data_IF_207876585461
#
_entry.id   IF_207876585461
#
_cell.length_a   1.000
_cell.length_b   1.000
_cell.length_c   1.000
_cell.angle_alpha   90.00
_cell.angle_beta   90.00
_cell.angle_gamma   90.00
#
_symmetry.space_group_name_H-M   'P 1'
#
loop_
_entity.id
_entity.type
_entity.pdbx_description
1 polymer ?
#
# COMPACT_ATOMS: atom_id res chain seq x y z
N UNK A 1 -27.21 -25.29 13.34
CA UNK A 1 -28.56 -24.94 12.75
C UNK A 1 -28.79 -23.42 12.41
N UNK A 2 -28.17 -22.43 13.36
CA UNK A 2 -28.56 -20.90 13.56
C UNK A 2 -28.33 -20.36 12.37
N UNK A 3 -27.06 -20.64 11.42
CA UNK A 3 -26.67 -19.77 10.58
C UNK A 3 -26.97 -20.47 9.53
N UNK A 4 -27.50 -22.04 9.00
CA UNK A 4 -28.32 -22.31 8.26
C UNK A 4 -29.21 -21.98 7.67
N UNK A 5 -30.42 -20.97 8.69
CA UNK A 5 -31.13 -20.57 8.56
C UNK A 5 -30.82 -19.43 7.75
N UNK A 6 -30.01 -18.51 8.03
CA UNK A 6 -29.54 -17.04 7.47
C UNK A 6 -28.93 -17.46 5.93
N UNK A 7 -29.45 -18.58 5.77
CA UNK A 7 -28.40 -18.69 3.88
C UNK A 7 -30.16 -18.09 3.06
N UNK A 8 -30.12 -17.17 2.38
CA UNK A 8 -30.96 -16.66 1.83
C UNK A 8 -31.47 -18.01 0.18
N UNK A 9 -30.59 -18.75 0.11
CA UNK A 9 -30.90 -19.53 -0.80
C UNK A 9 -32.12 -21.23 -0.47
N UNK A 10 -32.50 -21.20 0.87
CA UNK A 10 -33.34 -22.56 1.25
C UNK A 10 -34.53 -21.58 1.51
N UNK A 11 -35.69 -22.42 1.42
CA UNK A 11 -37.29 -22.07 1.77
C UNK A 11 -37.34 -22.55 3.22
N UNK A 12 -37.75 -21.68 4.14
CA UNK A 12 -37.66 -22.66 5.50
C UNK A 12 -38.66 -24.15 5.71
N UNK A 13 -39.58 -23.99 5.18
CA UNK A 13 -40.18 -25.18 4.59
C UNK A 13 -39.20 -26.57 4.60
N UNK A 14 -38.39 -26.64 4.03
CA UNK A 14 -37.24 -27.63 3.39
C UNK A 14 -36.36 -27.68 4.54
N UNK A 15 -36.30 -27.33 5.68
CA UNK A 15 -35.47 -26.87 6.47
C UNK A 15 -35.91 -28.01 7.44
N UNK A 16 -36.91 -27.38 8.05
CA UNK A 16 -37.92 -28.28 8.98
C UNK A 16 -38.26 -30.04 8.52
N UNK A 17 -38.96 -30.17 7.27
CA UNK A 17 -38.28 -31.44 6.88
C UNK A 17 -37.22 -32.93 7.17
N UNK A 18 -36.17 -31.47 7.01
CA UNK A 18 -34.65 -31.96 7.48
C UNK A 18 -34.36 -32.97 9.09
N UNK A 19 -35.97 -32.52 10.07
CA UNK A 19 -35.55 -33.42 11.04
C UNK A 19 -34.66 -33.39 11.86
N UNK A 20 -32.82 -33.62 11.27
CA UNK A 20 -32.02 -33.24 12.23
C UNK A 20 -30.65 -32.84 11.64
N UNK A 21 -29.63 -32.12 12.28
CA UNK A 21 -28.75 -31.48 11.08
C UNK A 21 -27.90 -32.74 10.29
N UNK A 22 -27.90 -32.12 9.04
CA UNK A 22 -27.33 -33.39 8.33
C UNK A 22 -25.64 -33.27 7.81
N UNK A 23 -25.36 -31.99 8.61
CA UNK A 23 -23.87 -31.39 8.34
C UNK A 23 -23.13 -32.09 9.52
N UNK A 24 -22.01 -32.19 8.77
CA UNK A 24 -20.72 -32.51 10.38
C UNK A 24 -20.60 -31.14 10.94
N UNK A 25 -20.45 -31.58 12.53
CA UNK A 25 -19.90 -30.77 12.94
C UNK A 25 -18.51 -29.78 12.53
N UNK A 26 -18.52 -28.20 12.25
CA UNK A 26 -17.35 -27.63 11.98
C UNK A 26 -17.06 -26.90 12.46
N UNK A 27 -15.93 -26.31 12.76
CA UNK A 27 -15.15 -25.08 13.50
C UNK A 27 -14.34 -24.02 12.80
N UNK A 28 -15.20 -23.06 12.00
CA UNK A 28 -14.62 -21.98 11.62
C UNK A 28 -13.44 -21.28 12.14
N UNK A 29 -11.79 -21.35 11.41
CA UNK A 29 -10.78 -21.03 11.96
C UNK A 29 -10.28 -19.12 11.08
N UNK A 30 -10.57 -17.90 11.75
CA UNK A 30 -10.37 -17.21 11.50
C UNK A 30 -8.52 -16.49 11.83
N UNK A 31 -7.41 -17.04 10.53
CA UNK A 31 -6.13 -16.67 11.00
C UNK A 31 -5.57 -15.45 10.10
N UNK A 32 -4.84 -14.67 10.85
CA UNK A 32 -4.49 -13.50 10.24
C UNK A 32 -3.41 -13.03 9.21
N UNK A 33 -2.67 -14.40 9.22
CA UNK A 33 -2.01 -14.76 8.64
C UNK A 33 -2.31 -15.99 7.45
N UNK A 34 -2.17 -15.79 6.49
CA UNK A 34 -2.20 -16.69 5.10
C UNK A 34 -1.64 -18.00 5.30
N UNK A 35 0.02 -16.86 5.85
CA UNK A 35 1.09 -17.83 5.15
C UNK A 35 1.11 -19.20 6.63
N UNK A 36 0.53 -18.92 7.35
CA UNK A 36 0.25 -19.80 8.73
C UNK A 36 -0.79 -20.64 8.40
N UNK A 37 -1.82 -20.90 7.53
CA UNK A 37 -2.65 -21.93 7.30
C UNK A 37 -1.96 -23.24 7.21
N UNK A 38 -0.70 -22.97 6.33
CA UNK A 38 -0.11 -24.84 6.22
C UNK A 38 0.38 -25.43 7.08
N UNK A 39 0.70 -24.70 8.10
CA UNK A 39 0.89 -24.99 9.82
C UNK A 39 0.06 -25.66 10.20
N UNK A 40 -1.44 -25.10 10.71
CA UNK A 40 -2.85 -25.14 11.17
C UNK A 40 -2.82 -26.32 10.95
N UNK A 41 -2.83 -26.20 9.51
CA UNK A 41 -3.51 -27.49 8.57
C UNK A 41 -2.89 -28.81 9.18
N UNK A 42 -1.97 -28.64 9.45
CA UNK A 42 -1.00 -30.15 9.87
C UNK A 42 -0.87 -30.08 11.18
N UNK A 43 -1.24 -29.42 12.02
CA UNK A 43 -1.64 -29.30 13.49
C UNK A 43 -2.68 -29.85 13.50
N UNK A 44 -3.98 -29.39 12.94
CA UNK A 44 -5.33 -29.95 13.27
C UNK A 44 -5.22 -31.01 12.53
N UNK A 45 -4.75 -31.77 11.94
CA UNK A 45 -4.99 -33.43 10.87
C UNK A 45 -4.45 -34.21 11.75
N UNK A 46 -3.43 -33.44 12.75
CA UNK A 46 -2.65 -34.68 13.29
C UNK A 46 -3.13 -34.66 15.10
N UNK A 47 -4.36 -33.62 14.90
CA UNK A 47 -4.94 -33.86 15.99
C UNK A 47 -5.87 -34.76 16.53
N UNK A 48 -6.46 -35.83 17.98
CA UNK A 48 -6.83 -37.20 17.83
C UNK A 48 -8.62 -36.16 17.76
N UNK A 49 -8.74 -35.04 18.05
CA UNK A 49 -9.95 -34.73 18.15
C UNK A 49 -11.01 -34.39 16.94
N UNK A 50 -10.22 -34.40 15.72
CA UNK A 50 -10.59 -34.08 13.72
C UNK A 50 -10.91 -35.35 13.29
N UNK A 51 -11.85 -35.47 12.67
CA UNK A 51 -12.09 -36.45 11.29
C UNK A 51 -10.73 -36.17 10.18
N UNK A 52 -10.78 -37.84 10.30
CA UNK A 52 -9.56 -37.59 8.93
C UNK A 52 -9.97 -37.63 7.89
N UNK A 53 -11.55 -37.55 7.88
CA UNK A 53 -12.19 -37.71 5.81
C UNK A 53 -13.34 -36.69 6.31
N UNK A 54 -13.34 -35.31 5.46
CA UNK A 54 -12.47 -34.61 5.70
C UNK A 54 -12.03 -33.38 7.01
N UNK A 55 -10.93 -33.32 6.94
CA UNK A 55 -10.18 -32.92 8.23
C UNK A 55 -10.06 -31.49 8.06
N UNK A 56 -10.22 -30.89 6.99
CA UNK A 56 -9.85 -29.63 6.45
C UNK A 56 -10.40 -28.97 5.05
N UNK A 57 -11.00 -28.08 5.06
CA UNK A 57 -11.09 -27.29 3.30
C UNK A 57 -9.94 -26.77 3.31
N UNK A 58 -8.59 -27.36 3.71
CA UNK A 58 -7.51 -26.51 2.65
C UNK A 58 -6.97 -26.52 1.88
N UNK A 59 -6.71 -25.94 0.25
CA UNK A 59 -5.99 -26.08 -0.28
C UNK A 59 -4.56 -25.83 -0.75
N UNK A 60 -3.76 -26.56 -0.83
CA UNK A 60 -2.69 -25.64 -0.59
C UNK A 60 -2.38 -24.99 -1.92
N UNK A 61 -2.48 -25.60 -3.09
CA UNK A 61 -2.64 -24.97 -4.65
C UNK A 61 -2.80 -23.94 -5.01
N UNK A 62 -4.40 -23.67 -4.28
CA UNK A 62 -5.01 -22.15 -4.60
C UNK A 62 -4.56 -21.08 -3.59
N UNK A 63 -4.21 -21.17 -2.27
CA UNK A 63 -3.61 -21.15 -0.91
C UNK A 63 -1.99 -20.01 -1.76
N UNK A 64 -1.34 -21.00 -2.30
CA UNK A 64 0.17 -20.94 -2.80
C UNK A 64 -0.14 -20.09 -3.88
N UNK A 65 -0.80 -20.38 -5.06
CA UNK A 65 -1.11 -19.31 -5.99
C UNK A 65 -1.16 -17.96 -5.54
N UNK A 66 -2.39 -17.55 -4.33
CA UNK A 66 -2.80 -16.51 -4.12
C UNK A 66 -1.36 -15.75 -3.63
N UNK A 67 -0.98 -16.38 -2.56
CA UNK A 67 0.60 -15.62 -2.12
C UNK A 67 1.49 -15.63 -3.20
N UNK A 68 1.54 -16.58 -4.02
CA UNK A 68 2.28 -16.28 -5.34
C UNK A 68 2.13 -14.80 -6.23
N UNK A 69 1.07 -14.84 -5.91
CA UNK A 69 0.15 -13.26 -6.76
C UNK A 69 0.89 -12.27 -5.59
N UNK A 70 0.32 -12.17 -4.35
CA UNK A 70 0.36 -11.18 -3.95
C UNK A 70 2.17 -10.88 -3.72
N UNK A 71 3.20 -11.77 -3.69
CA UNK A 71 4.21 -11.43 -3.70
C UNK A 71 5.03 -10.86 -5.21
N UNK A 72 4.39 -11.30 -6.46
CA UNK A 72 4.85 -10.82 -7.94
C UNK A 72 4.54 -9.34 -8.08
N UNK A 73 2.89 -8.98 -7.50
CA UNK A 73 2.15 -7.92 -7.21
C UNK A 73 3.36 -7.01 -6.02
N UNK A 74 3.11 -7.20 -5.09
CA UNK A 74 4.59 -6.42 -4.23
C UNK A 74 6.20 -6.07 -4.83
N UNK A 75 6.85 -6.98 -5.85
CA UNK A 75 7.85 -7.00 -6.13
C UNK A 75 7.76 -6.11 -7.32
N UNK A 76 6.49 -6.28 -8.00
CA UNK A 76 6.70 -5.07 -9.12
C UNK A 76 6.24 -3.94 -8.71
N UNK A 77 5.39 -3.36 -7.46
CA UNK A 77 5.55 -2.72 -6.56
C UNK A 77 6.70 -1.69 -6.55
N UNK A 78 7.36 -2.51 -6.18
CA UNK A 78 8.43 -1.88 -5.19
C UNK A 78 9.48 -1.40 -6.26
N UNK A 79 9.62 -2.06 -7.44
CA UNK A 79 10.39 -1.79 -8.72
C UNK A 79 10.05 -0.77 -9.25
N UNK A 80 8.58 -0.22 -9.38
CA UNK A 80 7.85 0.98 -9.53
C UNK A 80 8.19 2.09 -8.74
N UNK A 81 8.17 1.78 -7.56
CA UNK A 81 8.93 3.14 -6.59
C UNK A 81 9.95 3.18 -6.50
N UNK A 82 10.84 2.33 -6.82
CA UNK A 82 12.23 2.64 -7.21
C UNK A 82 12.25 3.45 -8.54
N UNK A 83 11.77 3.00 -9.37
CA UNK A 83 12.08 3.37 -10.97
C UNK A 83 11.29 5.08 -10.79
N UNK A 84 10.30 5.05 -10.32
CA UNK A 84 9.50 6.65 -10.33
C UNK A 84 10.08 6.95 -9.28
N UNK A 85 10.96 7.04 -8.17
CA UNK A 85 11.98 7.53 -7.24
C UNK A 85 12.83 8.20 -7.53
N UNK A 86 13.68 7.40 -8.47
CA UNK A 86 14.91 7.30 -9.09
C UNK A 86 14.64 8.97 -9.97
N UNK A 87 13.58 9.11 -11.40
CA UNK A 87 12.96 9.78 -11.88
C UNK A 87 12.93 10.62 -11.38
N UNK A 88 11.92 11.17 -10.37
CA UNK A 88 10.94 12.11 -9.37
C UNK A 88 12.78 13.34 -9.41
N UNK A 89 13.47 12.22 -8.78
CA UNK A 89 14.99 13.00 -7.81
C UNK A 89 15.56 13.36 -8.91
N UNK A 90 15.65 12.81 -9.99
CA UNK A 90 16.44 13.32 -11.60
C UNK A 90 15.61 14.77 -11.98
N UNK A 91 14.52 14.67 -11.86
CA UNK A 91 13.82 16.02 -12.47
C UNK A 91 13.39 16.87 -11.62
N UNK A 92 13.67 16.89 -10.35
CA UNK A 92 13.83 17.64 -9.55
C UNK A 92 15.06 18.71 -9.89
N UNK A 93 16.06 17.78 -9.46
CA UNK A 93 17.41 18.14 -9.85
C UNK A 93 18.06 18.92 -11.11
N UNK A 94 17.41 18.62 -12.14
CA UNK A 94 17.43 19.28 -13.42
C UNK A 94 16.40 20.61 -13.57
N UNK A 95 15.39 20.77 -12.68
CA UNK A 95 14.57 21.83 -12.26
C UNK A 95 15.64 22.85 -11.61
N UNK A 96 16.19 22.43 -10.84
CA UNK A 96 17.13 23.28 -9.50
C UNK A 96 18.20 23.95 -10.87
N UNK A 97 18.93 23.04 -11.17
CA UNK A 97 19.90 23.41 -12.28
C UNK A 97 19.65 24.41 -13.03
N UNK A 98 17.93 24.55 -13.86
CA UNK A 98 17.39 25.43 -14.34
C UNK A 98 17.38 26.37 -13.86
N UNK A 99 17.19 26.44 -12.59
CA UNK A 99 16.39 27.71 -11.55
C UNK A 99 18.03 28.43 -11.05
N UNK A 100 18.84 27.78 -10.92
CA UNK A 100 20.06 28.58 -11.03
C UNK A 100 20.74 29.06 -11.78
N UNK A 101 20.71 28.33 -12.82
CA UNK A 101 21.06 29.28 -13.99
C UNK A 101 20.44 30.44 -14.74
N UNK A 102 18.97 30.45 -14.41
CA UNK A 102 18.10 32.04 -14.56
C UNK A 102 18.67 32.65 -13.63
N UNK A 103 18.60 32.30 -12.34
CA UNK A 103 19.12 33.21 -11.42
C UNK A 103 20.96 33.44 -10.77
N UNK A 104 21.80 33.10 -11.83
CA UNK A 104 22.85 33.72 -11.71
C UNK A 104 23.43 34.86 -11.04
N UNK A 105 22.87 35.80 -12.19
CA UNK A 105 23.12 37.41 -12.07
C UNK A 105 22.78 37.68 -10.26
N UNK A 106 21.73 37.43 -9.85
CA UNK A 106 21.07 37.57 -8.43
C UNK A 106 22.45 36.94 -7.61
N UNK A 107 22.56 35.77 -7.84
CA UNK A 107 23.20 34.86 -6.82
C UNK A 107 25.04 35.34 -6.94
N UNK A 108 25.05 36.11 -7.99
CA UNK A 108 26.41 36.67 -8.47
C UNK A 108 26.74 37.92 -7.13
N UNK A 109 25.50 39.23 -7.45
CA UNK A 109 25.62 39.89 -6.10
C UNK A 109 25.39 39.55 -4.98
N UNK A 110 24.66 38.20 -4.90
CA UNK A 110 24.42 37.90 -3.06
C UNK A 110 25.67 37.78 -2.35
N UNK A 111 26.93 36.73 -3.48
CA UNK A 111 27.67 36.65 -3.24
C UNK A 111 28.94 37.63 -2.96
N UNK A 112 28.83 38.68 -3.81
CA UNK A 112 30.10 40.23 -3.71
C UNK A 112 29.29 40.95 -2.27
N UNK A 113 28.47 40.64 -2.08
CA UNK A 113 27.54 41.24 -0.40
C UNK A 113 28.34 40.47 0.83
N UNK A 114 28.75 39.61 0.41
CA UNK A 114 29.52 38.46 1.45
C UNK A 114 28.04 37.33 2.05
N UNK A 115 26.89 36.54 1.29
CA UNK A 115 26.41 35.81 1.68
C UNK A 115 26.76 34.26 1.53
N UNK A 116 26.76 33.78 2.60
CA UNK A 116 26.91 32.56 2.35
C UNK A 116 26.66 31.61 1.75
N UNK A 117 27.32 30.49 1.29
CA UNK A 117 26.24 29.03 0.69
C UNK A 117 25.56 28.62 0.58
N UNK A 118 25.53 28.57 2.09
CA UNK A 118 23.92 28.70 2.95
C UNK A 118 22.92 29.26 2.67
N UNK A 119 23.09 30.23 2.55
CA UNK A 119 21.92 31.32 2.59
C UNK A 119 21.10 31.58 0.52
N UNK A 120 22.36 30.62 0.04
CA UNK A 120 22.49 31.01 -1.77
C UNK A 120 21.24 29.73 -1.87
N UNK A 121 21.50 28.80 -1.02
CA UNK A 121 21.08 27.18 -1.46
C UNK A 121 19.44 27.14 -0.65
N UNK A 122 19.31 27.95 0.23
CA UNK A 122 17.87 27.60 1.10
C UNK A 122 16.80 27.76 0.42
N UNK A 123 16.42 28.49 -0.79
CA UNK A 123 15.02 29.12 -1.21
C UNK A 123 14.97 27.61 -2.37
N UNK A 124 16.33 27.22 -3.04
CA UNK A 124 16.09 26.04 -4.09
C UNK A 124 15.59 24.91 -3.11
N UNK A 125 16.30 24.55 -2.26
CA UNK A 125 15.83 24.01 -1.01
C UNK A 125 14.16 23.55 -0.51
N UNK A 126 13.87 25.01 -0.09
CA UNK A 126 12.33 25.24 0.08
C UNK A 126 11.55 24.67 -1.03
N UNK A 127 11.67 25.04 -2.73
CA UNK A 127 11.05 25.48 -3.87
C UNK A 127 11.21 23.66 -4.18
N UNK A 128 12.17 22.86 -3.76
CA UNK A 128 12.03 21.44 -4.05
C UNK A 128 10.74 20.68 -2.71
N UNK A 129 11.31 20.97 -1.43
CA UNK A 129 9.95 20.64 -0.33
C UNK A 129 8.62 21.20 -0.76
N UNK A 130 8.36 22.64 -1.15
CA UNK A 130 7.53 22.72 -1.66
C UNK A 130 6.77 21.54 -2.88
N UNK A 131 7.66 21.62 -3.71
CA UNK A 131 6.81 20.56 -5.04
C UNK A 131 6.92 19.14 -4.51
N UNK A 132 7.81 18.48 -3.22
CA UNK A 132 7.62 17.61 -2.48
C UNK A 132 6.23 16.98 -2.05
N UNK A 133 5.69 18.10 -1.25
CA UNK A 133 5.06 18.69 -0.02
C UNK A 133 3.25 19.12 -0.92
N UNK A 134 3.21 19.47 -2.38
CA UNK A 134 2.33 19.72 -2.97
C UNK A 134 2.34 18.40 -3.83
N UNK A 135 2.90 17.46 -4.64
CA UNK A 135 2.55 16.23 -5.20
C UNK A 135 2.02 14.96 -3.68
N UNK A 136 2.66 15.27 -2.55
CA UNK A 136 2.09 14.16 -1.77
C UNK A 136 0.48 14.21 -1.53
N UNK A 137 -0.01 16.15 -1.40
CA UNK A 137 -0.76 16.13 -1.13
C UNK A 137 -2.01 15.79 -1.67
N UNK A 138 -1.76 16.10 -3.16
CA UNK A 138 -2.70 15.76 -4.44
C UNK A 138 -2.48 13.80 -4.56
N UNK A 139 -1.46 13.33 -4.34
CA UNK A 139 -1.68 12.15 -4.07
C UNK A 139 -2.55 11.56 -3.14
N UNK A 140 -2.12 11.93 -1.69
CA UNK A 140 -3.36 11.72 -0.74
C UNK A 140 -4.59 11.91 -0.87
N UNK A 141 -5.08 13.07 -1.76
CA UNK A 141 -6.62 13.55 -2.17
C UNK A 141 -6.78 12.54 -2.92
N UNK A 142 -6.22 11.80 -3.94
CA UNK A 142 -6.68 11.26 -4.55
C UNK A 142 -7.02 9.76 -4.08
N UNK A 143 -6.18 9.43 -3.22
CA UNK A 143 -5.83 7.98 -2.46
C UNK A 143 -7.18 7.95 -1.38
N UNK A 144 -7.14 8.97 -0.76
CA UNK A 144 -7.87 9.17 0.90
C UNK A 144 -9.47 9.27 0.16
N UNK A 145 -9.90 10.03 -1.02
CA UNK A 145 -11.20 10.18 -1.66
C UNK A 145 -11.30 8.97 -2.91
N UNK A 146 -10.30 8.31 -2.91
CA UNK A 146 -10.58 7.23 -4.21
C UNK A 146 -10.50 6.13 -3.60
N UNK A 147 -10.30 5.60 -2.09
CA UNK A 147 -10.15 4.01 -1.62
C UNK A 147 -11.14 3.80 -1.91
N UNK A 148 -12.11 4.61 -0.80
CA UNK A 148 -13.53 3.97 -0.39
C UNK A 148 -14.38 3.64 -1.59
N UNK A 149 -14.98 4.29 -2.62
CA UNK A 149 -15.13 4.22 -3.62
C UNK A 149 -14.89 2.75 -4.67
N UNK A 150 -13.53 2.88 -4.87
CA UNK A 150 -12.85 1.88 -5.20
C UNK A 150 -13.17 0.42 -4.66
N UNK A 151 -12.71 0.54 -3.23
CA UNK A 151 -13.34 -0.88 -2.80
C UNK A 151 -14.62 -1.21 -3.04
N UNK A 152 -15.82 -0.65 -3.33
CA UNK A 152 -16.83 -0.76 -3.13
C UNK A 152 -17.02 -1.15 -4.22
N UNK A 153 -16.72 -0.64 -5.26
CA UNK A 153 -17.17 -1.31 -6.94
C UNK A 153 -16.33 -2.64 -7.02
N UNK A 154 -15.05 -2.75 -6.76
CA UNK A 154 -14.43 -3.86 -6.59
C UNK A 154 -14.79 -5.05 -6.69
N UNK A 155 -15.46 -5.02 -4.71
CA UNK A 155 -16.39 -6.06 -4.03
C UNK A 155 -17.85 -6.53 -5.11
N UNK A 156 -18.28 -5.61 -5.74
CA UNK A 156 -19.53 -6.15 -6.93
C UNK A 156 -19.09 -7.02 -7.70
N UNK A 157 -17.56 -6.74 -8.04
CA UNK A 157 -17.19 -7.22 -9.29
C UNK A 157 -16.56 -8.30 -8.84
N UNK A 158 -15.84 -8.82 -7.71
CA UNK A 158 -15.41 -9.45 -7.18
C UNK A 158 -15.59 -10.25 -5.75
N UNK A 159 -16.86 -11.04 -5.86
CA UNK A 159 -17.90 -11.39 -5.08
C UNK A 159 -16.83 -12.49 -3.99
N UNK A 160 -16.16 -13.55 -4.64
CA UNK A 160 -15.12 -13.90 -3.91
C UNK A 160 -13.76 -13.74 -3.20
N UNK A 161 -13.03 -12.24 -3.39
CA UNK A 161 -11.93 -11.54 -2.74
C UNK A 161 -13.00 -10.95 -1.54
N UNK A 162 -12.87 -10.73 -0.76
CA UNK A 162 -13.00 -10.21 0.45
C UNK A 162 -12.26 -8.95 1.13
N UNK A 163 -12.39 -8.29 0.30
CA UNK A 163 -12.13 -6.72 -0.27
C UNK A 163 -12.01 -5.86 1.24
N UNK A 164 -11.49 -5.68 2.29
CA UNK A 164 -11.96 -4.74 3.69
C UNK A 164 -11.74 -3.96 3.88
N UNK A 165 -12.42 -2.67 3.29
CA UNK A 165 -12.01 -1.65 3.81
C UNK A 165 -11.23 -0.91 5.03
N UNK A 166 -10.13 -0.92 5.72
CA UNK A 166 -9.21 -0.54 7.04
C UNK A 166 -9.05 0.72 7.08
N UNK A 167 -10.00 1.91 7.81
CA UNK A 167 -9.44 3.29 7.74
C UNK A 167 -8.32 3.19 8.54
N UNK A 168 -7.70 2.29 9.43
CA UNK A 168 -6.07 2.73 10.00
C UNK A 168 -5.26 2.22 9.08
N UNK A 169 -5.47 1.64 8.50
CA UNK A 169 -4.54 1.31 7.31
C UNK A 169 -4.54 1.87 6.20
N UNK A 170 -5.86 2.52 5.76
CA UNK A 170 -5.07 3.66 4.78
C UNK A 170 -4.64 4.86 5.43
N UNK A 171 -4.54 5.41 7.04
CA UNK A 171 -4.19 6.70 7.81
C UNK A 171 -2.75 6.01 7.75
N UNK A 172 -2.39 4.92 8.09
CA UNK A 172 -1.10 4.89 8.25
C UNK A 172 -0.43 5.03 6.80
N UNK A 173 -0.77 4.27 5.52
CA UNK A 173 -0.08 4.72 4.09
C UNK A 173 -0.17 6.19 3.97
N UNK A 174 -1.81 7.23 4.35
CA UNK A 174 -1.73 8.25 3.90
C UNK A 174 -0.49 9.24 4.20
N UNK A 175 -0.39 9.05 5.56
CA UNK A 175 0.93 8.97 6.32
C UNK A 175 2.37 9.16 6.19
N UNK A 176 2.66 7.86 5.63
CA UNK A 176 3.75 7.51 4.55
C UNK A 176 3.82 8.34 3.45
N UNK A 177 2.90 8.36 2.84
CA UNK A 177 2.67 8.93 0.88
C UNK A 177 3.13 10.34 1.60
N UNK A 178 2.79 11.22 2.45
CA UNK A 178 3.14 12.76 2.56
C UNK A 178 4.82 12.48 3.36
N UNK A 179 4.57 11.90 4.16
CA UNK A 179 6.46 11.66 5.12
C UNK A 179 7.76 11.46 4.00
N UNK A 180 6.92 10.24 2.72
CA UNK A 180 7.59 10.10 1.43
C UNK A 180 7.50 11.30 0.91
N UNK A 181 7.04 12.10 0.42
CA UNK A 181 6.92 13.09 -0.81
C UNK A 181 8.21 14.48 0.06
N UNK A 182 7.54 14.53 1.03
CA UNK A 182 8.68 15.35 2.08
C UNK A 182 10.07 15.10 1.70
N UNK A 183 10.16 13.99 2.23
CA UNK A 183 11.86 13.29 1.64
C UNK A 183 12.18 13.61 0.93
N UNK A 184 11.17 12.83 -0.49
CA UNK A 184 11.76 12.98 -2.10
C UNK A 184 12.37 14.87 -2.13
N UNK A 185 11.01 15.09 -2.20
CA UNK A 185 11.31 16.88 -2.57
C UNK A 185 12.56 17.82 -1.79
N UNK A 186 12.92 17.42 -0.20
CA UNK A 186 14.20 18.10 0.31
C UNK A 186 15.38 17.10 0.21
N UNK A 187 15.32 15.83 0.22
CA UNK A 187 16.56 14.78 -0.77
C UNK A 187 17.01 15.43 -2.48
N UNK A 188 16.02 15.18 -3.12
CA UNK A 188 16.32 15.28 -4.27
C UNK A 188 16.55 16.89 -4.51
N UNK A 189 16.18 18.00 -3.91
CA UNK A 189 16.55 19.12 -4.06
C UNK A 189 17.62 19.74 -3.38
N UNK A 190 18.69 18.86 -2.39
CA UNK A 190 19.73 19.02 -1.34
C UNK A 190 20.93 18.30 -2.43
N UNK A 191 19.98 17.57 -3.36
CA UNK A 191 21.40 16.94 -4.18
C UNK A 191 21.58 17.85 -5.45
N UNK A 192 20.55 17.85 -5.91
CA UNK A 192 20.24 19.15 -7.14
C UNK A 192 21.54 19.97 -6.94
N UNK A 193 21.38 20.91 -5.61
CA UNK A 193 21.86 22.37 -4.98
C UNK A 193 23.56 21.70 -5.01
N UNK A 194 23.89 20.79 -4.28
CA UNK A 194 24.81 20.27 -3.84
C UNK A 194 26.14 19.68 -4.78
N UNK A 195 25.12 19.54 -6.12
CA UNK A 195 26.56 19.50 -7.18
C UNK A 195 26.68 20.35 -7.95
N UNK A 196 25.86 21.83 -8.09
CA UNK A 196 26.27 22.40 -9.03
C UNK A 196 27.44 23.68 -7.85
N UNK A 197 26.93 23.89 -7.34
CA UNK A 197 27.95 24.74 -6.06
C UNK A 197 29.48 24.50 -5.62
N UNK A 198 30.20 22.90 -6.05
CA UNK A 198 31.13 22.86 -6.36
C UNK A 198 31.75 22.83 -8.03
N UNK A 199 31.31 23.72 -8.51
CA UNK A 199 31.81 24.05 -9.83
C UNK A 199 31.79 25.61 -10.15
#
# INVERSE_FOLDING_TARGET
MARFRQLPALDPSVIDTLGTNPLPASLDVTVKDIRDLAAIDQEVRNSPLVDKSPSTNYEPNVIDKIILLARVAGIAGLVLIIGLTGLSVFIIMLTIRTAIYLRRKEIEVMKLVGATDWFVRWPFIVEGLIVGVAGAAVAVLIVGFGYRPAVINLQSVLIFVPLAFDPVYLRIVLAAMLGFGLLLGSVGSYLGVRRFLKQ
#
